data_IF_250116274311
#
_entry.id   IF_250116274311
#
_cell.length_a   1.000
_cell.length_b   1.000
_cell.length_c   1.000
_cell.angle_alpha   90.00
_cell.angle_beta   90.00
_cell.angle_gamma   90.00
#
_symmetry.space_group_name_H-M   'P 1'
#
loop_
_entity.id
_entity.type
_entity.pdbx_description
1 polymer ?
#
# COMPACT_ATOMS: atom_id res chain seq x y z
N UNK A 1 7.13 -1.58 46.86
CA UNK A 1 6.85 -0.24 46.41
C UNK A 1 8.22 -0.20 46.15
N UNK A 2 8.97 0.09 44.72
CA UNK A 2 10.10 0.06 44.08
C UNK A 2 10.57 2.15 44.26
N UNK A 3 11.47 1.79 44.81
CA UNK A 3 12.51 3.38 44.50
C UNK A 3 12.29 3.91 42.98
N UNK A 4 11.94 5.23 43.31
CA UNK A 4 11.41 5.97 41.85
C UNK A 4 13.52 6.30 42.25
N UNK A 5 13.82 5.91 41.03
CA UNK A 5 15.24 5.90 41.09
C UNK A 5 15.23 7.39 39.72
N UNK A 6 15.86 8.83 40.26
CA UNK A 6 15.84 9.22 39.28
C UNK A 6 16.63 9.02 37.95
N UNK A 7 16.54 8.97 36.91
CA UNK A 7 16.71 8.04 35.48
C UNK A 7 18.02 9.60 35.26
N UNK A 8 17.16 10.75 34.80
CA UNK A 8 17.94 12.00 34.47
C UNK A 8 17.43 13.31 35.11
N UNK A 9 17.58 14.58 35.32
CA UNK A 9 16.93 15.70 35.54
C UNK A 9 15.63 16.02 34.84
N UNK A 10 14.37 15.87 35.05
CA UNK A 10 13.21 15.97 34.35
C UNK A 10 12.59 15.24 33.63
N UNK A 11 13.15 13.56 34.54
CA UNK A 11 12.70 12.34 33.96
C UNK A 11 12.47 11.59 34.63
N UNK A 12 10.86 11.26 34.89
CA UNK A 12 10.33 10.47 35.80
C UNK A 12 10.53 9.39 35.43
N UNK A 13 10.33 8.31 35.91
CA UNK A 13 10.39 6.45 35.90
C UNK A 13 8.63 6.50 36.46
N UNK A 14 7.73 5.64 35.61
CA UNK A 14 6.48 5.47 35.85
C UNK A 14 6.40 4.24 35.93
N UNK A 15 7.48 3.26 35.87
CA UNK A 15 7.56 1.67 35.93
C UNK A 15 8.07 1.10 35.08
N UNK A 16 8.23 -0.26 34.95
CA UNK A 16 9.05 -1.07 34.50
C UNK A 16 8.09 -1.63 34.23
N UNK A 17 8.32 -1.97 32.10
CA UNK A 17 7.69 -2.11 30.91
C UNK A 17 7.65 -3.36 30.34
N UNK A 18 9.22 -3.49 30.57
CA UNK A 18 10.01 -5.21 30.44
C UNK A 18 11.63 -5.36 31.10
N UNK A 19 11.85 -6.28 31.22
CA UNK A 19 13.14 -6.73 32.32
C UNK A 19 13.60 -8.10 31.30
N UNK A 20 15.10 -7.81 31.16
CA UNK A 20 15.82 -8.93 30.35
C UNK A 20 17.15 -9.04 30.57
N UNK A 21 17.70 -9.97 29.63
CA UNK A 21 19.24 -10.17 29.74
C UNK A 21 19.65 -8.85 29.29
N UNK A 22 19.40 -8.31 28.22
CA UNK A 22 19.70 -7.25 27.91
C UNK A 22 19.57 -5.83 28.07
N UNK A 23 19.11 -5.78 29.58
CA UNK A 23 18.37 -4.69 30.02
C UNK A 23 17.36 -4.38 30.23
N UNK A 24 16.99 -3.14 31.24
CA UNK A 24 15.46 -3.27 31.31
C UNK A 24 14.65 -2.30 30.81
N UNK A 25 13.56 -1.66 30.46
CA UNK A 25 13.05 -0.96 29.90
C UNK A 25 11.74 0.09 30.58
N UNK A 26 12.20 0.98 30.62
CA UNK A 26 11.09 1.55 31.73
C UNK A 26 9.73 2.45 30.89
N UNK A 27 9.07 3.13 31.20
CA UNK A 27 8.30 4.06 30.65
C UNK A 27 8.57 5.35 31.77
N UNK A 28 8.95 6.38 30.94
CA UNK A 28 9.53 7.67 31.18
C UNK A 28 8.13 8.61 30.97
N UNK A 29 8.32 9.68 31.68
CA UNK A 29 7.61 11.12 31.52
C UNK A 29 8.67 11.95 31.94
N UNK A 30 8.88 12.50 30.48
CA UNK A 30 9.24 14.44 30.38
C UNK A 30 8.16 15.30 30.75
N UNK A 31 9.09 16.65 31.34
CA UNK A 31 8.07 17.56 32.14
C UNK A 31 7.17 18.06 31.16
N UNK A 32 5.56 17.60 31.73
CA UNK A 32 4.56 17.64 30.71
C UNK A 32 3.83 16.06 30.96
N UNK A 33 3.38 15.96 29.51
CA UNK A 33 2.65 15.01 29.51
C UNK A 33 3.41 13.82 27.92
N UNK A 34 4.73 14.32 27.78
CA UNK A 34 5.33 13.64 26.81
C UNK A 34 6.11 11.84 27.47
N UNK A 35 4.94 10.85 27.44
CA UNK A 35 5.98 9.66 27.65
C UNK A 35 7.00 9.05 26.83
N UNK A 36 8.05 8.49 27.34
CA UNK A 36 9.24 7.92 26.54
C UNK A 36 9.65 6.67 26.65
N UNK A 37 10.15 5.95 26.29
CA UNK A 37 10.41 4.41 26.37
C UNK A 37 11.93 4.51 27.06
N UNK A 38 12.22 3.89 28.09
CA UNK A 38 14.14 4.07 28.53
C UNK A 38 14.52 3.21 28.56
N UNK A 39 15.54 2.27 28.07
CA UNK A 39 16.23 1.56 27.66
C UNK A 39 17.82 1.18 29.34
N UNK A 40 17.56 0.87 30.32
CA UNK A 40 18.78 1.02 30.95
C UNK A 40 19.96 -0.49 30.61
N UNK A 41 20.74 0.17 30.19
CA UNK A 41 21.76 -0.87 29.63
C UNK A 41 22.35 -1.71 31.24
N UNK A 42 22.44 -2.97 31.19
CA UNK A 42 22.94 -3.74 32.41
C UNK A 42 24.36 -3.31 33.01
N UNK A 43 25.44 -2.97 32.63
CA UNK A 43 26.87 -3.01 32.97
C UNK A 43 26.77 -1.23 33.30
N UNK A 44 27.32 -0.95 34.44
CA UNK A 44 27.15 0.26 35.16
C UNK A 44 28.83 0.66 34.11
N UNK A 45 28.77 2.16 33.97
CA UNK A 45 29.90 2.98 33.36
C UNK A 45 30.60 3.76 34.60
N UNK A 46 31.83 2.91 35.72
CA UNK A 46 32.33 3.65 36.52
C UNK A 46 33.06 4.86 36.31
N UNK A 47 34.14 4.95 34.90
CA UNK A 47 34.69 6.12 34.65
C UNK A 47 34.18 6.80 32.66
N UNK A 48 34.00 7.70 32.81
CA UNK A 48 34.18 8.18 31.37
C UNK A 48 35.35 7.95 30.73
N UNK A 49 36.19 7.22 30.99
CA UNK A 49 37.41 7.69 30.25
C UNK A 49 37.60 6.59 28.79
N UNK A 50 37.82 6.71 27.94
CA UNK A 50 38.17 6.73 26.53
C UNK A 50 39.06 5.58 26.25
N UNK A 51 39.68 4.94 27.23
CA UNK A 51 40.36 3.55 27.45
C UNK A 51 39.35 2.58 27.94
N UNK A 52 38.34 3.00 28.18
CA UNK A 52 37.25 1.82 29.22
C UNK A 52 36.41 1.76 28.21
N UNK A 53 36.54 0.24 28.02
CA UNK A 53 35.73 -0.93 26.89
C UNK A 53 34.26 -0.19 27.18
N UNK A 54 34.02 -0.70 28.35
CA UNK A 54 32.25 -0.01 28.49
C UNK A 54 31.76 0.84 27.64
N UNK A 55 32.81 2.12 28.11
CA UNK A 55 32.05 3.27 27.45
C UNK A 55 32.80 3.73 26.08
N UNK A 56 33.10 2.73 25.48
CA UNK A 56 33.74 2.86 24.17
C UNK A 56 32.93 2.11 23.66
N UNK A 57 32.26 1.34 24.13
CA UNK A 57 31.45 0.18 23.72
C UNK A 57 30.02 0.74 23.70
N UNK A 58 29.56 1.46 24.40
CA UNK A 58 27.90 2.74 24.48
C UNK A 58 27.79 3.66 23.84
N UNK A 59 29.59 4.15 23.37
CA UNK A 59 29.74 5.40 22.99
C UNK A 59 29.25 4.77 21.10
N UNK A 60 29.99 3.93 20.70
CA UNK A 60 29.55 2.92 19.33
C UNK A 60 28.35 2.83 19.14
N UNK A 61 27.57 2.18 20.20
CA UNK A 61 25.63 1.87 20.25
C UNK A 61 25.52 3.80 19.59
N UNK A 62 25.78 4.29 20.59
CA UNK A 62 24.65 5.28 20.44
C UNK A 62 24.63 6.06 19.10
N UNK A 63 26.51 6.23 18.47
CA UNK A 63 26.27 6.63 17.42
C UNK A 63 26.17 5.57 16.17
N UNK A 64 25.78 4.46 16.03
CA UNK A 64 25.20 4.00 15.34
C UNK A 64 23.48 4.41 15.13
N UNK A 65 22.74 4.56 16.58
CA UNK A 65 21.61 4.61 16.60
C UNK A 65 21.32 6.00 16.20
N UNK A 66 21.89 6.93 16.47
CA UNK A 66 22.16 8.68 15.91
C UNK A 66 22.48 8.67 14.34
N UNK A 67 23.31 7.75 13.62
CA UNK A 67 23.18 7.60 12.31
C UNK A 67 21.68 6.71 11.62
N UNK A 68 21.26 6.11 12.53
CA UNK A 68 19.75 5.44 11.76
C UNK A 68 18.73 6.77 12.09
N UNK A 69 19.15 7.61 13.10
CA UNK A 69 18.19 8.56 13.21
C UNK A 69 18.62 9.88 12.80
N UNK A 70 19.79 10.27 11.90
CA UNK A 70 19.81 11.17 11.26
C UNK A 70 18.91 11.66 10.05
N UNK A 71 18.26 10.63 9.69
CA UNK A 71 17.02 10.45 8.57
C UNK A 71 16.13 9.87 9.16
N UNK A 72 15.16 10.33 9.59
CA UNK A 72 14.15 10.20 10.44
C UNK A 72 13.01 9.25 9.38
N UNK A 73 12.98 7.95 10.11
CA UNK A 73 11.48 6.77 9.30
C UNK A 73 10.10 6.65 10.01
N UNK A 74 9.45 6.67 9.34
CA UNK A 74 8.38 6.58 10.09
C UNK A 74 7.61 4.85 10.55
N UNK A 75 9.27 3.64 10.23
CA UNK A 75 8.93 2.45 10.58
C UNK A 75 9.92 2.16 11.51
N UNK A 76 10.98 2.90 11.98
CA UNK A 76 11.88 2.71 12.90
C UNK A 76 11.85 3.87 14.09
N UNK A 77 12.05 3.43 15.41
CA UNK A 77 11.93 3.88 16.67
C UNK A 77 12.86 5.07 16.43
N UNK A 78 12.16 6.49 16.93
CA UNK A 78 12.93 7.37 17.57
C UNK A 78 13.90 7.95 18.08
N UNK A 79 15.04 7.98 18.48
CA UNK A 79 16.04 8.24 20.14
C UNK A 79 15.57 9.37 20.11
N UNK A 80 15.38 9.56 21.06
CA UNK A 80 15.06 11.42 21.99
C UNK A 80 16.32 11.89 22.94
N UNK A 81 17.25 10.73 23.31
CA UNK A 81 17.86 11.03 24.45
C UNK A 81 19.13 10.35 24.57
N UNK A 82 20.48 10.14 25.33
CA UNK A 82 20.71 9.19 26.00
C UNK A 82 21.84 9.51 27.20
N UNK A 83 22.72 8.87 27.51
CA UNK A 83 23.34 9.36 28.86
C UNK A 83 23.71 8.60 29.50
N UNK A 84 24.27 8.44 31.06
CA UNK A 84 24.73 7.90 32.00
C UNK A 84 23.51 8.68 33.50
N UNK A 85 22.66 7.21 33.88
CA UNK A 85 21.56 7.39 35.19
C UNK A 85 22.86 8.48 36.37
N UNK A 86 22.19 9.31 36.88
CA UNK A 86 22.36 10.25 37.92
C UNK A 86 23.16 9.26 39.13
N UNK A 87 22.33 8.43 39.62
CA UNK A 87 22.61 7.58 40.65
C UNK A 87 23.82 6.58 40.70
N UNK A 88 23.84 6.18 39.79
CA UNK A 88 24.76 4.52 39.54
C UNK A 88 25.70 4.78 38.22
N UNK A 89 25.38 5.39 37.67
CA UNK A 89 26.29 5.86 36.47
C UNK A 89 25.62 4.37 34.97
N UNK A 90 24.48 4.25 35.15
CA UNK A 90 24.49 3.05 34.31
C UNK A 90 23.82 3.84 33.14
N UNK A 91 24.34 3.34 31.78
CA UNK A 91 24.06 4.05 30.19
C UNK A 91 22.41 3.58 30.15
N UNK A 92 21.37 4.64 29.70
CA UNK A 92 20.40 4.89 29.39
C UNK A 92 20.33 5.77 27.98
N UNK A 93 19.47 4.60 26.99
CA UNK A 93 18.29 5.45 25.71
C UNK A 93 17.36 5.78 25.95
N UNK A 94 16.69 6.66 25.73
CA UNK A 94 15.72 6.97 25.70
C UNK A 94 15.13 7.74 24.09
N UNK A 95 14.25 6.60 23.96
CA UNK A 95 13.13 6.52 22.63
C UNK A 95 12.07 7.32 23.07
N UNK A 96 11.06 7.94 21.87
CA UNK A 96 9.75 7.43 21.66
C UNK A 96 8.83 6.59 22.50
N UNK A 97 7.64 6.62 23.05
CA UNK A 97 6.98 5.81 23.40
C UNK A 97 6.05 5.22 22.43
N UNK A 98 6.38 4.23 21.63
CA UNK A 98 4.94 3.23 20.73
C UNK A 98 3.77 3.00 21.87
N UNK A 99 2.74 3.25 21.56
CA UNK A 99 1.73 2.72 22.12
C UNK A 99 0.75 1.54 21.43
N UNK A 100 0.58 0.54 22.06
CA UNK A 100 -0.01 -0.36 21.14
C UNK A 100 0.60 -1.60 21.41
N UNK A 101 0.18 -2.95 21.08
CA UNK A 101 0.82 -4.25 21.14
C UNK A 101 2.06 -4.32 20.57
N UNK A 102 3.24 -5.17 20.84
CA UNK A 102 3.35 -5.63 19.72
C UNK A 102 3.25 -7.12 18.70
N UNK A 103 4.24 -7.35 17.46
CA UNK A 103 3.29 -8.04 16.92
C UNK A 103 3.51 -10.08 17.22
N UNK A 104 4.37 -9.99 18.53
CA UNK A 104 3.76 -11.53 19.62
C UNK A 104 2.43 -11.59 20.08
N UNK A 105 2.31 -10.10 20.74
CA UNK A 105 0.97 -9.73 21.13
C UNK A 105 -0.19 -9.84 20.42
N UNK A 106 0.16 -9.74 19.34
CA UNK A 106 -1.31 -9.83 18.16
C UNK A 106 -0.94 -10.87 17.29
N UNK A 107 -0.34 -11.93 18.10
CA UNK A 107 -0.86 -13.84 17.24
C UNK A 107 -1.34 -14.15 19.05
N UNK A 108 -1.56 -13.78 20.02
CA UNK A 108 -2.37 -13.87 20.93
C UNK A 108 -3.74 -13.93 21.41
N UNK A 109 -4.49 -14.54 22.38
CA UNK A 109 -5.71 -13.27 22.58
C UNK A 109 -5.91 -11.96 23.34
N UNK A 110 -6.68 -11.22 22.92
CA UNK A 110 -7.88 -11.80 22.28
C UNK A 110 -7.39 -11.76 20.57
N UNK A 111 -6.49 -10.94 19.98
CA UNK A 111 -6.04 -11.27 18.69
C UNK A 111 -5.85 -12.66 18.23
N UNK A 112 -6.09 -12.51 16.82
CA UNK A 112 -6.02 -13.55 15.88
C UNK A 112 -5.15 -14.25 15.85
N UNK A 113 -5.21 -16.29 15.68
CA UNK A 113 -3.57 -16.64 15.81
C UNK A 113 -2.59 -16.35 14.09
N UNK A 114 -3.26 -15.91 13.06
CA UNK A 114 -2.67 -15.37 12.22
C UNK A 114 -2.99 -14.18 11.70
N UNK A 115 -2.00 -13.80 11.25
CA UNK A 115 -2.20 -12.36 10.61
C UNK A 115 -3.32 -12.26 9.37
N UNK A 116 -4.04 -11.62 8.72
CA UNK A 116 -4.62 -11.67 7.15
C UNK A 116 -3.41 -11.36 6.16
N UNK A 117 -3.98 -11.08 4.93
CA UNK A 117 -2.92 -11.03 3.89
C UNK A 117 -2.79 -9.42 3.44
N UNK A 118 -3.73 -8.42 3.58
CA UNK A 118 -3.56 -7.58 3.96
C UNK A 118 -2.83 -6.98 4.37
N UNK A 119 -2.46 -7.03 6.18
CA UNK A 119 -1.71 -6.73 7.29
C UNK A 119 -0.11 -7.71 7.30
N UNK A 120 -0.26 -8.53 6.65
CA UNK A 120 0.92 -9.68 6.42
C UNK A 120 1.69 -8.64 5.32
N UNK A 121 1.32 -7.89 4.17
CA UNK A 121 1.49 -7.45 3.45
C UNK A 121 2.44 -5.95 3.56
N UNK A 122 1.39 -5.65 4.40
CA UNK A 122 2.09 -4.12 5.25
C UNK A 122 3.10 -4.53 6.28
N UNK A 123 2.89 -5.43 6.72
CA UNK A 123 4.25 -5.86 7.89
C UNK A 123 5.44 -5.63 6.72
N UNK A 124 5.55 -7.08 5.40
CA UNK A 124 6.70 -6.97 4.92
C UNK A 124 6.93 -5.41 4.67
N UNK A 125 6.31 -4.98 4.07
CA UNK A 125 6.60 -3.60 3.21
C UNK A 125 7.05 -3.10 4.22
N UNK A 126 7.07 -2.69 5.73
CA UNK A 126 6.81 -1.54 6.50
C UNK A 126 8.49 -1.90 7.50
N UNK A 127 8.49 -3.41 7.41
CA UNK A 127 9.49 -3.80 8.05
C UNK A 127 10.75 -4.07 7.32
N UNK A 128 10.63 -4.38 5.80
CA UNK A 128 11.27 -4.38 4.97
C UNK A 128 12.27 -2.97 4.30
N UNK A 129 11.47 -2.23 4.98
CA UNK A 129 12.27 -0.63 4.22
C UNK A 129 12.71 -0.03 5.64
N UNK A 130 11.83 -0.31 7.32
CA UNK A 130 12.92 -0.31 7.95
C UNK A 130 14.55 -0.93 8.30
N UNK A 131 14.57 -2.38 7.57
CA UNK A 131 15.47 -2.77 6.99
C UNK A 131 16.51 -2.04 6.12
N UNK A 132 15.75 -2.03 5.35
CA UNK A 132 16.79 -0.89 4.07
C UNK A 132 17.18 0.72 4.54
N UNK A 133 16.51 0.72 5.62
CA UNK A 133 16.74 2.14 6.14
C UNK A 133 18.49 2.23 7.08
N UNK A 134 18.31 1.29 7.60
CA UNK A 134 19.44 0.99 8.59
C UNK A 134 20.56 -0.15 7.78
N UNK A 135 20.54 -1.01 6.88
CA UNK A 135 21.77 -1.23 6.18
C UNK A 135 22.15 0.01 5.07
N UNK A 136 21.39 0.90 5.09
CA UNK A 136 21.73 2.03 4.02
C UNK A 136 22.89 3.18 4.65
N UNK A 137 22.61 3.00 5.78
CA UNK A 137 23.76 3.36 6.85
C UNK A 137 24.62 2.56 7.72
N UNK A 138 24.55 1.22 6.81
CA UNK A 138 25.87 0.15 7.36
C UNK A 138 25.12 -0.52 8.94
N UNK A 139 24.63 -0.16 9.56
CA UNK A 139 23.79 -0.38 10.21
C UNK A 139 22.92 -1.64 10.40
N UNK A 140 23.81 -2.54 11.00
CA UNK A 140 22.82 -4.05 11.31
C UNK A 140 22.14 -4.10 12.49
N UNK A 141 20.74 -5.15 12.53
CA UNK A 141 19.74 -4.75 13.71
C UNK A 141 20.37 -6.10 14.64
N UNK A 142 20.44 -7.46 14.04
CA UNK A 142 21.14 -8.12 14.66
C UNK A 142 20.06 -8.80 15.62
N UNK A 143 18.89 -8.46 16.03
CA UNK A 143 17.88 -8.90 16.42
C UNK A 143 16.02 -8.96 16.25
N UNK A 144 15.92 -9.20 14.88
CA UNK A 144 14.99 -8.81 14.40
C UNK A 144 13.79 -10.12 14.80
N UNK A 145 12.82 -10.00 15.50
CA UNK A 145 11.61 -10.74 16.17
C UNK A 145 10.44 -10.13 16.34
N UNK A 146 9.40 -10.71 16.57
CA UNK A 146 7.85 -10.18 16.65
C UNK A 146 7.60 -9.13 17.88
N UNK A 147 8.20 -9.59 18.98
CA UNK A 147 8.65 -8.38 19.98
C UNK A 147 9.26 -7.56 19.85
N UNK A 148 10.33 -7.15 18.84
CA UNK A 148 10.88 -6.22 18.21
C UNK A 148 10.32 -5.31 17.84
N UNK A 149 9.03 -5.38 17.09
CA UNK A 149 8.07 -5.17 16.30
C UNK A 149 6.97 -4.31 16.34
N UNK A 150 6.69 -2.81 16.94
CA UNK A 150 5.73 -3.03 17.36
C UNK A 150 4.50 -1.50 16.85
N UNK A 151 2.97 -2.34 16.81
CA UNK A 151 2.03 -1.67 16.22
C UNK A 151 1.37 -0.40 16.99
N UNK A 152 1.34 0.81 15.99
CA UNK A 152 1.70 2.20 16.70
C UNK A 152 0.14 2.48 16.97
N UNK A 153 -0.51 2.50 17.62
CA UNK A 153 -2.30 2.49 17.76
C UNK A 153 -2.26 4.16 16.88
N UNK A 154 -1.84 4.96 16.83
CA UNK A 154 -2.02 6.57 16.39
C UNK A 154 -2.06 6.57 15.28
N UNK A 155 -0.71 5.92 14.88
CA UNK A 155 -0.89 6.31 13.24
C UNK A 155 -0.72 5.30 12.25
N UNK A 156 -1.04 3.90 12.76
CA UNK A 156 -1.34 2.91 12.01
C UNK A 156 -0.13 1.88 11.65
N UNK A 157 1.06 2.13 12.20
CA UNK A 157 2.37 1.89 11.30
C UNK A 157 2.80 0.51 11.97
N UNK A 158 3.61 0.03 11.76
CA UNK A 158 4.34 -0.92 12.78
C UNK A 158 6.21 -0.38 12.48
N UNK A 159 6.65 -0.40 13.84
CA UNK A 159 7.93 0.37 14.18
C UNK A 159 8.65 -0.93 14.56
N UNK A 160 10.06 -0.68 13.91
CA UNK A 160 11.22 -1.40 14.68
C UNK A 160 11.86 -0.77 15.80
N UNK A 161 11.98 -1.95 16.84
CA UNK A 161 12.60 -1.47 18.27
C UNK A 161 13.68 -2.42 18.50
N UNK A 162 14.10 -1.74 19.21
CA UNK A 162 15.36 -2.35 19.97
C UNK A 162 16.67 -3.17 18.83
N UNK A 163 17.91 -2.42 18.76
CA UNK A 163 18.71 -2.63 18.07
C UNK A 163 20.16 -3.02 19.13
N UNK A 164 19.33 -4.01 20.26
CA UNK A 164 19.96 -4.37 21.37
C UNK A 164 20.88 -5.80 21.08
N UNK A 165 21.06 -6.14 19.98
CA UNK A 165 22.22 -6.97 19.23
C UNK A 165 23.35 -6.46 18.30
N UNK A 166 23.37 -5.32 17.67
CA UNK A 166 24.03 -4.33 16.88
C UNK A 166 24.90 -3.56 17.88
N UNK A 167 25.00 -3.76 19.16
CA UNK A 167 25.61 -3.34 20.32
C UNK A 167 26.74 -4.17 20.81
N UNK A 168 26.47 -5.26 21.17
CA UNK A 168 27.64 -6.32 21.70
C UNK A 168 28.59 -6.20 21.02
N UNK A 169 29.74 -6.57 21.35
CA UNK A 169 30.61 -7.54 20.84
C UNK A 169 30.67 -8.61 20.32
N UNK A 170 31.61 -9.31 19.73
CA UNK A 170 31.43 -10.33 19.22
C UNK A 170 31.24 -11.75 20.45
N UNK A 171 32.32 -11.26 21.54
CA UNK A 171 32.37 -12.08 22.61
C UNK A 171 30.63 -12.24 23.51
N UNK A 172 30.34 -10.95 23.67
CA UNK A 172 29.30 -10.84 24.60
C UNK A 172 27.83 -10.62 23.24
N UNK A 173 27.89 -10.79 22.26
CA UNK A 173 26.82 -11.43 21.56
C UNK A 173 26.47 -12.93 21.17
N UNK A 174 27.78 -13.68 21.35
CA UNK A 174 27.71 -15.05 21.61
C UNK A 174 27.66 -15.72 23.00
N UNK A 175 27.60 -14.69 24.05
CA UNK A 175 27.46 -14.98 25.07
C UNK A 175 26.21 -14.90 25.46
N UNK A 176 25.53 -13.55 25.33
CA UNK A 176 24.08 -13.55 25.08
C UNK A 176 22.97 -14.15 24.21
N UNK A 177 23.75 -14.79 23.44
CA UNK A 177 22.87 -15.75 22.32
C UNK A 177 22.71 -16.84 22.97
N UNK A 178 23.52 -17.03 23.79
CA UNK A 178 23.63 -18.96 24.97
C UNK A 178 22.84 -18.40 25.49
N UNK A 179 22.62 -17.26 26.48
CA UNK A 179 21.71 -17.06 27.69
C UNK A 179 20.28 -16.12 26.92
N UNK A 180 20.18 -15.21 26.29
CA UNK A 180 19.05 -14.67 25.70
C UNK A 180 18.19 -15.37 24.89
N UNK A 181 16.54 -15.49 25.61
CA UNK A 181 15.64 -16.27 24.33
C UNK A 181 15.36 -15.23 23.32
N UNK A 182 15.01 -15.69 21.91
CA UNK A 182 15.00 -15.75 21.19
C UNK A 182 15.44 -16.64 19.73
N UNK A 183 15.86 -18.10 19.96
CA UNK A 183 16.39 -19.12 19.11
C UNK A 183 15.80 -19.26 18.30
N UNK A 184 14.39 -19.19 18.08
CA UNK A 184 13.57 -19.76 17.01
C UNK A 184 13.78 -18.44 15.88
N UNK A 185 14.37 -17.00 16.29
CA UNK A 185 14.80 -16.07 15.16
C UNK A 185 15.98 -15.80 14.68
N UNK A 186 17.13 -16.76 14.94
CA UNK A 186 18.39 -16.63 14.80
C UNK A 186 18.87 -17.38 13.70
N UNK A 187 19.77 -16.49 12.67
CA UNK A 187 20.27 -17.39 11.35
C UNK A 187 21.27 -18.32 11.54
N UNK A 188 21.63 -18.99 10.70
CA UNK A 188 23.04 -20.17 11.20
C UNK A 188 23.98 -19.50 11.12
N UNK A 189 24.16 -18.35 10.43
CA UNK A 189 25.63 -17.64 10.48
C UNK A 189 25.57 -16.96 12.25
N UNK A 190 25.15 -16.97 12.87
CA UNK A 190 24.78 -15.98 13.93
C UNK A 190 25.42 -16.58 14.85
N UNK A 191 25.42 -18.39 15.20
CA UNK A 191 25.83 -19.31 15.78
C UNK A 191 27.43 -19.31 15.83
N UNK A 192 27.96 -19.25 14.66
CA UNK A 192 29.31 -19.25 14.69
C UNK A 192 29.77 -17.67 14.87
N UNK A 193 28.62 -16.82 15.34
CA UNK A 193 29.57 -15.58 15.77
C UNK A 193 28.98 -14.47 14.96
N UNK A 194 28.83 -14.82 13.33
CA UNK A 194 28.80 -13.61 12.57
C UNK A 194 27.65 -12.69 12.39
N UNK A 195 27.29 -11.88 11.84
CA UNK A 195 26.60 -10.78 11.65
C UNK A 195 26.59 -10.24 10.25
N UNK A 196 25.99 -10.64 9.06
CA UNK A 196 25.87 -9.92 8.12
C UNK A 196 24.73 -9.53 8.07
N UNK A 197 24.46 -8.43 6.88
CA UNK A 197 22.91 -7.57 6.48
C UNK A 197 21.84 -8.78 5.96
N UNK A 198 21.76 -9.69 5.57
CA UNK A 198 21.84 -10.94 5.53
C UNK A 198 21.16 -12.30 6.78
N UNK A 199 21.92 -11.79 8.28
CA UNK A 199 21.29 -12.24 9.09
C UNK A 199 19.88 -11.33 9.29
N UNK A 200 19.41 -10.41 9.33
CA UNK A 200 18.55 -9.31 9.65
C UNK A 200 17.32 -9.72 8.30
N UNK A 201 17.57 -10.19 7.07
CA UNK A 201 17.11 -10.41 5.86
C UNK A 201 16.32 -12.05 6.73
N UNK A 202 17.27 -12.86 7.29
CA UNK A 202 16.77 -14.44 7.63
C UNK A 202 15.85 -13.65 8.87
N UNK A 203 16.05 -13.38 9.30
CA UNK A 203 15.26 -13.52 11.40
C UNK A 203 13.47 -12.38 10.27
N UNK A 204 13.81 -11.84 9.33
CA UNK A 204 12.78 -10.78 8.72
C UNK A 204 12.32 -12.20 7.95
N UNK A 205 12.69 -12.93 7.19
CA UNK A 205 11.41 -14.02 7.20
C UNK A 205 11.01 -14.80 8.15
N UNK A 206 11.58 -15.42 9.13
CA UNK A 206 10.70 -16.05 9.86
C UNK A 206 10.15 -15.04 10.89
N UNK A 207 10.01 -13.72 10.87
CA UNK A 207 8.54 -12.93 11.32
C UNK A 207 7.86 -12.97 10.38
N UNK A 208 8.07 -12.80 9.24
CA UNK A 208 6.77 -13.10 8.08
C UNK A 208 6.35 -14.63 8.12
N UNK A 209 7.29 -15.51 8.30
CA UNK A 209 6.67 -16.72 8.42
C UNK A 209 5.59 -17.24 9.73
N UNK A 210 5.72 -16.60 10.72
CA UNK A 210 5.43 -16.79 12.01
C UNK A 210 4.06 -15.60 12.25
N UNK A 211 3.91 -14.64 11.42
CA UNK A 211 2.57 -13.97 10.92
C UNK A 211 1.39 -15.00 10.21
N UNK A 212 2.41 -15.36 9.09
CA UNK A 212 1.47 -15.84 7.72
C UNK A 212 1.03 -17.29 8.13
N UNK A 213 1.75 -17.76 9.51
CA UNK A 213 1.14 -19.31 10.22
C UNK A 213 0.93 -19.60 11.21
N UNK A 214 0.85 -18.30 12.06
CA UNK A 214 0.90 -18.67 13.62
C UNK A 214 1.95 -18.97 14.70
N UNK A 215 3.28 -19.60 13.69
CA UNK A 215 4.43 -20.30 14.63
C UNK A 215 5.55 -19.58 13.71
N UNK A 216 6.72 -19.82 14.78
CA UNK A 216 7.94 -19.36 13.97
C UNK A 216 8.45 -20.99 13.27
N UNK A 217 9.18 -20.87 12.09
CA UNK A 217 9.10 -22.48 11.29
C UNK A 217 9.84 -23.78 12.28
N UNK A 218 10.68 -23.18 13.38
CA UNK A 218 10.99 -24.33 14.23
C UNK A 218 11.49 -23.76 15.51
N UNK A 219 9.74 -24.07 16.71
CA UNK A 219 9.95 -23.70 17.60
C UNK A 219 10.23 -24.53 19.04
N UNK A 220 10.50 -23.64 19.88
CA UNK A 220 11.13 -24.01 21.31
C UNK A 220 10.32 -24.63 22.06
N UNK A 221 10.26 -26.48 21.58
CA UNK A 221 9.98 -27.35 22.55
C UNK A 221 10.35 -27.52 23.40
N UNK A 222 9.76 -27.15 24.88
CA UNK A 222 10.63 -27.27 26.21
C UNK A 222 11.94 -26.87 26.74
N UNK A 223 12.22 -26.47 27.99
CA UNK A 223 13.07 -26.16 28.38
C UNK A 223 14.00 -26.50 28.25
N UNK A 224 15.74 -25.82 28.47
CA UNK A 224 16.75 -26.31 28.77
C UNK A 224 17.66 -26.38 27.68
N UNK A 225 19.49 -26.48 27.44
CA UNK A 225 20.15 -26.61 26.37
C UNK A 225 19.73 -27.56 25.49
N UNK A 226 19.39 -28.47 25.54
CA UNK A 226 18.91 -29.80 24.81
C UNK A 226 17.94 -29.22 23.88
N UNK A 227 17.13 -28.16 24.03
CA UNK A 227 16.20 -28.07 23.28
C UNK A 227 16.27 -26.73 22.37
N UNK A 228 17.11 -26.19 23.08
CA UNK A 228 18.27 -24.77 22.55
C UNK A 228 18.73 -25.32 21.20
N UNK A 229 19.65 -26.50 21.66
CA UNK A 229 20.60 -27.12 20.30
C UNK A 229 19.84 -27.47 19.19
N UNK A 230 17.94 -28.43 19.61
CA UNK A 230 17.89 -29.25 18.83
C UNK A 230 16.96 -27.53 17.60
N UNK A 231 16.92 -26.45 18.16
CA UNK A 231 16.06 -25.32 17.16
C UNK A 231 17.55 -24.63 16.50
N UNK A 232 18.77 -24.98 17.33
CA UNK A 232 19.95 -24.48 16.49
C UNK A 232 20.11 -25.21 15.37
N UNK A 233 19.69 -26.49 15.71
CA UNK A 233 20.24 -27.54 13.94
C UNK A 233 19.32 -27.70 12.93
N UNK A 234 18.10 -27.64 13.70
CA UNK A 234 17.02 -27.19 12.59
C UNK A 234 17.39 -26.11 12.36
N UNK A 235 17.54 -24.82 12.11
CA UNK A 235 18.21 -23.57 11.54
C UNK A 235 19.09 -23.80 10.87
N UNK A 236 20.20 -24.62 11.13
CA UNK A 236 21.09 -25.16 10.07
C UNK A 236 21.12 -25.92 9.22
N UNK A 237 20.31 -27.25 9.21
CA UNK A 237 20.06 -28.09 8.26
C UNK A 237 18.51 -28.78 7.93
N UNK A 238 17.48 -28.39 9.11
CA UNK A 238 16.16 -28.67 8.42
C UNK A 238 15.65 -27.95 7.62
N UNK A 239 14.41 -28.33 6.73
CA UNK A 239 13.99 -27.84 5.63
C UNK A 239 12.80 -26.75 6.95
N UNK A 240 12.26 -25.87 5.68
CA UNK A 240 11.18 -24.91 6.77
C UNK A 240 9.92 -26.19 6.07
N UNK A 241 8.96 -26.31 6.88
CA UNK A 241 7.40 -27.01 7.17
C UNK A 241 6.69 -25.82 5.68
N UNK A 242 6.12 -26.25 5.32
CA UNK A 242 4.96 -25.27 4.14
C UNK A 242 4.48 -24.58 4.69
N UNK A 243 4.67 -23.40 4.45
CA UNK A 243 3.58 -22.36 4.75
C UNK A 243 2.47 -22.30 4.55
N UNK A 244 1.57 -23.04 3.77
CA UNK A 244 0.20 -22.97 3.61
C UNK A 244 -0.38 -24.17 4.28
N UNK A 245 0.34 -25.09 4.49
CA UNK A 245 -0.15 -26.41 5.25
C UNK A 245 0.18 -25.71 6.38
N UNK A 246 0.90 -25.16 7.31
CA UNK A 246 0.54 -24.66 8.18
C UNK A 246 0.00 -23.45 8.55
N UNK A 247 -0.49 -22.68 7.77
CA UNK A 247 -1.33 -21.29 8.33
C UNK A 247 -2.73 -22.08 7.76
N UNK A 248 -2.95 -23.08 6.49
CA UNK A 248 -4.72 -23.92 6.86
C UNK A 248 -4.99 -24.30 8.33
N UNK A 249 -3.92 -25.21 9.08
CA UNK A 249 -3.66 -25.73 10.39
C UNK A 249 -4.22 -24.54 11.00
N UNK A 250 -3.74 -23.49 11.13
CA UNK A 250 -3.98 -22.33 12.34
C UNK A 250 -4.74 -21.42 12.31
N UNK A 251 -5.38 -21.60 10.94
CA UNK A 251 -6.82 -20.67 10.49
C UNK A 251 -7.86 -20.71 11.80
N UNK A 252 -8.35 -19.04 11.72
CA UNK A 252 -9.46 -19.29 13.64
C UNK A 252 -10.72 -20.12 12.59
N UNK A 253 -11.30 -20.73 14.14
CA UNK A 253 -12.55 -21.65 13.84
C UNK A 253 -13.65 -20.70 13.33
N UNK A 254 -13.73 -19.43 13.50
CA UNK A 254 -15.22 -18.87 13.66
C UNK A 254 -14.88 -17.87 12.52
N UNK A 255 -14.01 -18.14 11.77
CA UNK A 255 -13.90 -17.27 10.31
C UNK A 255 -15.16 -18.34 9.06
N UNK A 256 -15.51 -18.01 8.18
CA UNK A 256 -16.45 -18.44 7.36
C UNK A 256 -15.49 -19.08 6.16
N UNK A 257 -15.88 -19.79 5.66
CA UNK A 257 -15.42 -20.66 4.47
C UNK A 257 -15.29 -19.99 3.34
N UNK A 258 -15.81 -18.84 3.33
CA UNK A 258 -15.06 -17.65 1.91
C UNK A 258 -14.33 -16.82 2.34
N UNK A 259 -14.10 -16.31 3.97
CA UNK A 259 -13.13 -15.74 4.49
C UNK A 259 -11.56 -16.78 4.33
N UNK A 260 -11.70 -17.97 4.96
CA UNK A 260 -10.81 -19.11 4.81
C UNK A 260 -10.36 -19.19 3.48
N UNK A 261 -11.13 -19.32 2.17
CA UNK A 261 -10.53 -19.67 0.90
C UNK A 261 -10.51 -18.41 0.50
N UNK A 262 -10.17 -17.40 0.64
CA UNK A 262 -9.85 -15.87 0.24
C UNK A 262 -8.32 -15.49 1.40
N UNK A 263 -8.06 -15.74 2.24
CA UNK A 263 -7.03 -15.74 3.30
C UNK A 263 -6.12 -16.90 2.43
N UNK A 264 -6.24 -17.31 2.34
CA UNK A 264 -5.63 -18.93 1.46
C UNK A 264 -5.06 -18.72 -0.22
N UNK A 265 -5.25 -17.35 0.03
CA UNK A 265 -5.07 -17.25 -1.27
C UNK A 265 -3.39 -16.19 -1.55
N UNK A 266 -2.86 -16.86 -0.73
CA UNK A 266 -1.21 -15.82 -0.24
C UNK A 266 -0.50 -15.99 -2.01
N UNK A 267 -0.17 -14.72 -2.51
CA UNK A 267 0.57 -14.54 -3.32
C UNK A 267 2.31 -14.94 -3.47
N UNK A 268 2.01 -15.36 -4.58
CA UNK A 268 3.25 -16.43 -5.02
C UNK A 268 4.75 -15.73 -4.38
N UNK A 269 4.93 -14.15 -4.72
CA UNK A 269 5.90 -13.43 -4.44
C UNK A 269 6.32 -13.36 -3.29
N UNK A 270 5.04 -13.21 -1.99
CA UNK A 270 5.22 -13.56 -0.78
C UNK A 270 5.91 -14.69 -0.49
N UNK A 271 5.43 -15.94 -0.41
CA UNK A 271 5.69 -17.21 -0.68
C UNK A 271 7.59 -17.39 -1.12
N UNK A 272 7.74 -16.74 -2.12
CA UNK A 272 9.07 -16.63 -2.35
C UNK A 272 10.27 -15.80 -1.65
N UNK A 273 9.68 -14.48 -1.03
CA UNK A 273 10.32 -13.74 -0.14
C UNK A 273 10.88 -14.60 0.91
N UNK A 274 9.85 -15.01 1.47
CA UNK A 274 9.78 -15.79 2.99
C UNK A 274 11.21 -17.18 2.75
N UNK A 275 10.79 -17.76 1.57
CA UNK A 275 11.80 -18.76 1.21
C UNK A 275 12.93 -18.69 1.09
N UNK A 276 13.13 -17.26 -0.04
CA UNK A 276 14.71 -16.57 0.08
C UNK A 276 15.17 -16.40 0.79
N UNK A 277 14.51 -15.85 1.81
CA UNK A 277 14.93 -15.30 3.23
C UNK A 277 15.31 -16.24 4.05
N UNK A 278 14.74 -17.61 4.31
CA UNK A 278 14.81 -18.61 4.82
C UNK A 278 16.24 -19.48 4.85
N UNK A 279 16.49 -19.00 3.30
CA UNK A 279 17.71 -19.98 2.78
C UNK A 279 18.78 -20.29 3.71
N UNK A 280 19.47 -21.09 3.70
CA UNK A 280 19.97 -21.12 4.62
C UNK A 280 21.67 -20.97 4.69
N UNK A 281 22.18 -20.74 3.53
CA UNK A 281 23.20 -20.17 2.76
C UNK A 281 23.19 -18.70 2.93
N UNK A 282 23.94 -17.89 3.80
CA UNK A 282 23.29 -16.57 3.73
C UNK A 282 23.63 -15.87 2.22
N UNK A 283 24.23 -16.50 0.96
CA UNK A 283 24.66 -15.83 0.01
C UNK A 283 23.50 -16.06 -0.95
N UNK A 284 22.46 -17.18 -0.67
CA UNK A 284 21.38 -17.18 -1.14
C UNK A 284 20.05 -15.94 -0.86
N UNK A 285 20.04 -15.49 -0.26
CA UNK A 285 19.67 -14.66 -0.05
C UNK A 285 19.65 -13.40 0.09
N UNK A 286 18.56 -12.54 0.19
CA UNK A 286 18.69 -11.13 -0.27
C UNK A 286 20.23 -10.33 0.23
N UNK A 287 20.66 -9.93 -0.34
CA UNK A 287 22.14 -9.60 -0.29
C UNK A 287 22.33 -8.49 1.49
N UNK A 288 20.78 -8.05 1.45
CA UNK A 288 20.90 -6.40 2.16
C UNK A 288 19.21 -5.80 2.01
N UNK A 289 19.11 -5.17 3.33
CA UNK A 289 17.72 -4.74 3.70
C UNK A 289 17.19 -4.11 2.31
N UNK A 290 18.14 -3.55 1.25
CA UNK A 290 17.94 -2.88 -0.04
C UNK A 290 16.90 -3.67 -1.17
N UNK A 291 18.32 -4.49 -1.16
CA UNK A 291 17.22 -5.66 -2.17
C UNK A 291 16.01 -6.47 -1.82
N UNK A 292 16.14 -6.58 -0.70
CA UNK A 292 14.67 -6.90 0.21
C UNK A 292 13.36 -6.32 -0.19
N UNK A 293 13.54 -4.86 0.05
CA UNK A 293 12.51 -4.06 -0.07
C UNK A 293 12.43 -3.47 -1.12
N UNK A 294 13.25 -3.50 -2.31
CA UNK A 294 13.41 -3.82 -4.12
C UNK A 294 12.17 -5.10 -4.19
N UNK A 295 12.40 -6.07 -3.94
CA UNK A 295 11.32 -7.68 -4.27
C UNK A 295 10.04 -7.33 -3.40
N UNK A 296 9.69 -7.18 -2.13
CA UNK A 296 8.90 -6.56 -1.80
C UNK A 296 7.61 -5.52 -2.79
N UNK A 297 8.36 -4.35 -2.65
CA UNK A 297 7.32 -3.45 -3.50
C UNK A 297 7.05 -4.11 -4.91
N UNK A 298 8.17 -4.57 -6.00
CA UNK A 298 8.02 -5.03 -6.74
C UNK A 298 6.65 -6.02 -6.92
N UNK A 299 6.85 -7.36 -6.07
CA UNK A 299 5.70 -8.43 -5.64
C UNK A 299 4.83 -7.74 -5.38
N UNK A 300 4.18 -6.24 -4.74
CA UNK A 300 3.32 -5.89 -4.62
C UNK A 300 2.33 -5.44 -5.75
N UNK A 301 3.50 -4.49 -6.32
CA UNK A 301 2.68 -3.37 -7.52
C UNK A 301 2.18 -4.82 -8.57
N UNK A 302 2.75 -5.85 -8.95
CA UNK A 302 2.77 -6.81 -10.08
C UNK A 302 1.28 -7.36 -9.67
N UNK A 303 1.05 -7.77 -8.62
CA UNK A 303 -0.28 -8.41 -7.79
C UNK A 303 -1.32 -6.84 -8.56
N UNK A 304 -1.08 -5.91 -8.02
CA UNK A 304 -1.60 -4.43 -8.32
C UNK A 304 -1.76 -4.30 -9.82
N UNK A 305 -1.00 -4.57 -10.28
CA UNK A 305 -1.42 -4.25 -12.34
C UNK A 305 -2.15 -5.62 -12.76
N UNK A 306 -1.67 -6.79 -12.20
CA UNK A 306 -2.43 -7.94 -12.57
C UNK A 306 -3.81 -7.69 -12.16
N UNK A 307 -4.41 -7.45 -10.85
CA UNK A 307 -5.59 -6.91 -10.38
C UNK A 307 -6.36 -5.38 -11.57
N UNK A 308 -5.77 -4.53 -11.84
CA UNK A 308 -6.43 -3.46 -12.82
C UNK A 308 -6.54 -4.26 -14.37
N UNK A 309 -5.46 -4.91 -14.56
CA UNK A 309 -5.53 -5.83 -15.99
C UNK A 309 -7.02 -6.72 -16.08
N UNK A 310 -6.92 -7.62 -15.14
CA UNK A 310 -8.44 -8.62 -15.06
C UNK A 310 -9.37 -7.84 -14.19
N UNK A 311 -9.58 -6.44 -13.84
CA UNK A 311 -10.71 -5.45 -13.76
C UNK A 311 -11.37 -5.52 -14.60
N UNK A 312 -10.35 -4.93 -15.66
CA UNK A 312 -10.48 -4.13 -16.73
C UNK A 312 -10.97 -5.17 -18.06
N UNK A 313 -10.22 -6.62 -18.04
CA UNK A 313 -11.25 -7.21 -18.57
C UNK A 313 -12.09 -7.70 -18.82
N UNK A 314 -12.95 -7.97 -17.04
CA UNK A 314 -13.92 -8.51 -16.72
C UNK A 314 -15.09 -7.65 -17.43
N UNK A 315 -14.75 -6.23 -17.38
CA UNK A 315 -15.38 -4.82 -17.88
C UNK A 315 -15.57 -5.27 -18.91
N UNK A 316 -14.76 -5.21 -20.09
CA UNK A 316 -14.72 -5.48 -21.46
C UNK A 316 -15.31 -6.22 -21.66
N UNK A 317 -15.79 -7.86 -21.31
CA UNK A 317 -15.60 -8.84 -21.92
C UNK A 317 -17.50 -8.25 -21.38
N UNK A 318 -18.22 -7.88 -20.03
CA UNK A 318 -19.35 -8.27 -20.05
C UNK A 318 -20.13 -6.94 -20.75
N UNK A 319 -19.31 -5.98 -21.24
CA UNK A 319 -19.82 -4.81 -22.12
C UNK A 319 -20.04 -5.22 -23.60
N UNK A 320 -18.98 -6.06 -24.32
CA UNK A 320 -19.05 -6.69 -25.06
C UNK A 320 -19.90 -7.77 -25.41
N UNK A 321 -21.02 -8.13 -24.22
CA UNK A 321 -21.42 -9.45 -23.75
C UNK A 321 -22.83 -8.71 -24.20
N UNK A 322 -23.10 -7.57 -23.64
CA UNK A 322 -24.64 -6.75 -23.92
C UNK A 322 -24.55 -6.19 -24.75
N UNK A 323 -23.54 -6.16 -25.53
CA UNK A 323 -23.67 -4.87 -27.00
C UNK A 323 -24.16 -6.54 -28.19
N UNK A 324 -23.80 -7.76 -28.09
CA UNK A 324 -23.86 -8.68 -28.40
C UNK A 324 -25.07 -9.17 -28.31
N UNK A 325 -26.09 -9.14 -27.28
CA UNK A 325 -27.17 -9.36 -26.85
C UNK A 325 -28.42 -8.21 -27.68
N UNK A 326 -27.62 -6.95 -27.27
CA UNK A 326 -28.62 -5.82 -27.92
C UNK A 326 -28.37 -6.09 -30.06
N UNK A 327 -27.59 -6.46 -30.15
CA UNK A 327 -27.30 -6.53 -31.89
C UNK A 327 -28.04 -8.05 -32.08
N UNK A 328 -27.79 -8.99 -31.37
CA UNK A 328 -29.24 -10.41 -31.57
C UNK A 328 -30.70 -9.59 -31.43
N UNK A 329 -30.78 -8.90 -30.63
CA UNK A 329 -32.20 -8.48 -30.46
C UNK A 329 -32.64 -7.45 -31.51
N UNK A 330 -31.93 -6.57 -32.18
CA UNK A 330 -31.94 -5.65 -33.24
C UNK A 330 -31.67 -6.77 -34.61
N UNK A 331 -31.41 -7.67 -35.12
CA UNK A 331 -31.51 -8.46 -36.21
C UNK A 331 -32.49 -9.34 -36.04
N UNK A 332 -33.20 -10.24 -34.65
CA UNK A 332 -34.48 -10.23 -34.91
C UNK A 332 -35.14 -9.44 -35.17
N UNK A 333 -35.36 -8.28 -34.62
CA UNK A 333 -36.39 -6.99 -35.11
C UNK A 333 -36.51 -7.12 -36.64
N UNK A 334 -35.02 -6.40 -37.40
CA UNK A 334 -35.05 -6.60 -38.65
C UNK A 334 -35.56 -7.78 -39.74
N UNK A 335 -35.65 -8.93 -39.26
CA UNK A 335 -36.00 -9.86 -39.67
C UNK A 335 -37.66 -10.30 -39.44
N UNK A 336 -37.67 -9.47 -38.34
CA UNK A 336 -39.57 -9.89 -38.49
C UNK A 336 -40.14 -8.71 -39.05
N UNK A 337 -39.91 -7.72 -39.31
CA UNK A 337 -39.72 -6.63 -40.55
C UNK A 337 -40.14 -6.57 -41.74
N UNK A 338 -38.94 -7.38 -42.30
CA UNK A 338 -38.72 -8.08 -43.47
C UNK A 338 -39.57 -9.33 -43.63
N UNK A 339 -40.02 -9.83 -42.94
CA UNK A 339 -41.11 -11.05 -43.04
C UNK A 339 -42.84 -10.27 -43.38
N UNK A 340 -42.54 -9.26 -42.09
CA UNK A 340 -44.08 -8.63 -42.62
C UNK A 340 -44.24 -7.57 -43.93
N UNK A 341 -43.11 -7.08 -44.37
CA UNK A 341 -43.02 -6.59 -45.62
C UNK A 341 -43.20 -7.34 -46.58
N UNK A 342 -42.60 -8.74 -46.59
CA UNK A 342 -43.06 -9.94 -47.87
C UNK A 342 -44.18 -10.38 -47.82
N UNK A 343 -45.00 -10.65 -46.50
CA UNK A 343 -46.10 -10.46 -46.41
C UNK A 343 -47.32 -9.79 -46.92
N UNK A 344 -47.12 -8.70 -46.54
CA UNK A 344 -47.52 -7.24 -47.44
C UNK A 344 -47.66 -6.90 -48.86
N UNK A 345 -45.75 -7.55 -49.53
CA UNK A 345 -45.87 -7.66 -50.54
C UNK A 345 -46.97 -8.63 -51.56
N UNK A 346 -46.96 -10.25 -50.59
CA UNK A 346 -47.45 -11.13 -51.53
C UNK A 346 -48.81 -11.41 -51.85
N UNK A 347 -49.77 -10.51 -50.85
CA UNK A 347 -50.58 -10.35 -50.25
C UNK A 347 -51.19 -8.47 -51.58
N UNK A 348 -50.45 -8.10 -51.35
CA UNK A 348 -50.87 -7.01 -52.63
C UNK A 348 -50.33 -7.56 -54.17
N UNK A 349 -49.53 -8.18 -54.01
CA UNK A 349 -49.33 -9.22 -55.70
C UNK A 349 -50.49 -9.92 -55.98
N UNK A 350 -50.55 -10.27 -54.84
CA UNK A 350 -52.29 -11.34 -55.55
C UNK A 350 -53.51 -10.66 -55.98
N UNK A 351 -53.73 -9.51 -54.92
CA UNK A 351 -54.81 -8.26 -55.35
C UNK A 351 -54.37 -7.55 -56.98
N UNK A 352 -53.33 -7.50 -57.15
CA UNK A 352 -52.37 -6.71 -58.32
C UNK A 352 -53.41 -8.06 -59.26
N UNK A 353 -53.12 -8.93 -59.19
CA UNK A 353 -52.90 -10.41 -60.44
C UNK A 353 -54.37 -10.32 -60.64
N UNK A 354 -55.19 -10.21 -59.36
CA UNK A 354 -56.96 -10.76 -59.55
C UNK A 354 -57.23 -9.21 -60.21
N UNK A 355 -56.80 -8.22 -60.41
CA UNK A 355 -57.19 -6.45 -60.59
C UNK A 355 -56.89 -7.08 -62.28
N UNK A 356 -55.86 -7.76 -63.32
CA UNK A 356 -55.61 -8.19 -64.47
C UNK A 356 -54.04 -7.45 -64.31
N UNK A 357 -53.27 -6.82 -63.17
CA UNK A 357 -52.39 -6.32 -63.71
C UNK A 357 -50.91 -7.26 -63.96
N UNK A 358 -50.05 -7.17 -65.14
CA UNK A 358 -48.83 -7.70 -65.47
C UNK A 358 -47.82 -7.15 -64.51
N UNK A 359 -47.00 -8.31 -63.83
CA UNK A 359 -45.56 -7.29 -63.18
C UNK A 359 -44.57 -7.08 -64.36
N UNK A 360 -44.14 -5.84 -64.10
CA UNK A 360 -42.94 -5.04 -65.02
C UNK A 360 -41.89 -5.00 -63.82
N UNK A 361 -40.77 -6.23 -64.08
CA UNK A 361 -39.68 -6.94 -63.18
C UNK A 361 -38.90 -5.65 -63.50
N UNK A 362 -38.41 -4.47 -64.32
CA UNK A 362 -37.37 -3.61 -64.91
C UNK A 362 -37.78 -2.37 -64.34
N UNK A 363 -39.34 -2.30 -63.25
CA UNK A 363 -39.83 -0.88 -63.46
C UNK A 363 -40.25 -1.23 -61.71
N UNK A 364 -40.29 -2.48 -61.15
CA UNK A 364 -40.66 -3.49 -59.71
C UNK A 364 -42.15 -2.96 -60.06
N UNK A 365 -43.21 -2.86 -60.46
CA UNK A 365 -44.11 -2.02 -61.06
C UNK A 365 -44.93 -3.32 -61.28
N UNK A 366 -46.90 -3.48 -60.69
CA UNK A 366 -47.37 -4.17 -61.79
C UNK A 366 -48.72 -2.62 -62.79
N UNK A 367 -48.06 -3.33 -63.94
CA UNK A 367 -49.21 -2.08 -65.33
C UNK A 367 -50.30 -3.24 -65.82
N UNK A 368 -51.39 -2.50 -65.53
CA UNK A 368 -52.28 -2.84 -66.31
C UNK A 368 -52.70 -2.67 -67.81
N UNK A 369 -53.05 -3.44 -68.80
CA UNK A 369 -52.79 -3.31 -69.87
C UNK A 369 -54.44 -2.46 -70.66
N UNK A 370 -53.75 -0.74 -70.86
CA UNK A 370 -54.64 0.16 -71.43
C UNK A 370 -55.09 -0.07 -72.50
N UNK A 371 -56.24 -0.38 -73.14
CA UNK A 371 -56.77 -0.52 -74.48
C UNK A 371 -56.74 1.21 -74.73
N UNK A 372 -56.57 1.23 -75.93
CA UNK A 372 -56.14 2.46 -76.62
C UNK A 372 -57.78 3.27 -76.80
N UNK A 373 -58.07 4.18 -75.58
CA UNK A 373 -59.12 5.32 -75.78
C UNK A 373 -58.59 6.09 -76.73
N UNK A 374 -59.70 6.45 -78.00
CA UNK A 374 -58.96 7.19 -78.69
C UNK A 374 -59.56 8.77 -78.31
N UNK A 375 -58.93 9.49 -77.88
CA UNK A 375 -59.16 10.73 -77.50
C UNK A 375 -59.36 12.00 -78.18
N UNK A 376 -60.66 12.45 -78.68
CA UNK A 376 -60.68 13.46 -79.61
C UNK A 376 -59.50 14.60 -79.34
N UNK A 377 -59.44 15.45 -80.59
CA UNK A 377 -58.27 16.28 -80.13
C UNK A 377 -58.80 17.70 -79.36
N UNK A 378 -60.20 18.01 -79.65
CA UNK A 378 -60.69 19.27 -78.73
C UNK A 378 -60.72 18.96 -76.94
N UNK A 379 -60.90 17.83 -77.08
CA UNK A 379 -60.48 17.93 -75.50
C UNK A 379 -58.54 17.63 -74.87
N UNK A 380 -57.80 16.92 -75.79
CA UNK A 380 -56.15 17.25 -75.59
C UNK A 380 -56.32 18.63 -75.43
N UNK A 381 -56.84 19.75 -76.48
CA UNK A 381 -56.58 21.32 -76.44
C UNK A 381 -56.78 21.67 -75.13
N UNK A 382 -57.87 21.42 -74.95
CA UNK A 382 -58.50 22.02 -73.05
C UNK A 382 -57.78 21.46 -72.30
N UNK A 383 -57.31 20.31 -71.99
CA UNK A 383 -56.16 20.05 -70.90
C UNK A 383 -54.45 20.85 -71.22
N UNK A 384 -54.24 20.58 -72.26
CA UNK A 384 -52.67 21.42 -72.29
C UNK A 384 -53.13 22.87 -71.97
N UNK A 385 -54.08 23.79 -72.41
CA UNK A 385 -54.60 25.12 -71.77
C UNK A 385 -54.84 25.20 -70.69
N UNK A 386 -55.43 23.72 -69.63
CA UNK A 386 -55.58 24.13 -68.34
C UNK A 386 -54.16 23.82 -67.57
N UNK A 387 -52.90 23.47 -67.91
CA UNK A 387 -51.94 23.06 -67.87
C UNK A 387 -51.17 24.02 -67.67
N UNK A 388 -51.14 24.80 -68.81
CA UNK A 388 -50.30 26.42 -69.60
C UNK A 388 -50.68 27.43 -68.03
N UNK A 389 -51.97 27.37 -67.98
CA UNK A 389 -52.74 28.16 -66.66
C UNK A 389 -51.91 27.98 -65.81
N UNK A 390 -52.41 26.89 -65.19
CA UNK A 390 -51.39 25.97 -63.37
C UNK A 390 -50.25 26.64 -63.60
N UNK A 391 -49.16 26.46 -64.81
CA UNK A 391 -48.22 26.80 -64.53
C UNK A 391 -47.71 28.23 -64.64
N UNK A 392 -48.60 29.12 -64.85
CA UNK A 392 -48.35 30.59 -65.13
C UNK A 392 -48.89 31.07 -63.34
N UNK A 393 -49.79 30.50 -62.62
CA UNK A 393 -50.24 30.53 -61.51
C UNK A 393 -49.38 30.07 -60.99
N UNK A 394 -48.54 29.44 -60.85
CA UNK A 394 -47.13 28.34 -60.17
C UNK A 394 -46.12 29.61 -59.98
N UNK A 395 -45.55 29.99 -60.84
CA UNK A 395 -44.92 30.79 -61.27
C UNK A 395 -44.81 32.21 -60.64
N UNK A 396 -46.00 32.37 -61.00
CA UNK A 396 -46.68 33.79 -59.87
C UNK A 396 -46.64 33.48 -58.59
N UNK A 397 -47.28 32.61 -58.08
CA UNK A 397 -46.99 32.69 -56.28
C UNK A 397 -45.53 32.16 -55.99
N UNK A 398 -44.81 31.80 -56.78
CA UNK A 398 -43.11 31.14 -56.26
C UNK A 398 -42.19 33.34 -56.09
N UNK A 399 -42.27 33.92 -57.31
CA UNK A 399 -41.83 35.06 -57.31
C UNK A 399 -42.35 36.34 -56.25
N UNK A 400 -43.46 36.06 -55.82
CA UNK A 400 -44.24 36.94 -54.79
C UNK A 400 -44.08 36.37 -53.26
N UNK A 401 -42.91 35.99 -52.90
CA UNK A 401 -42.69 35.57 -51.35
C UNK A 401 -41.58 35.86 -50.66
N UNK A 402 -41.01 36.63 -50.90
CA UNK A 402 -39.50 37.46 -50.47
C UNK A 402 -39.95 38.55 -48.77
N UNK A 403 -38.97 38.28 -48.31
CA UNK A 403 -39.11 39.29 -47.12
C UNK A 403 -40.08 39.32 -45.58
N UNK A 404 -39.79 39.08 -44.73
CA UNK A 404 -39.78 40.32 -43.19
C UNK A 404 -41.29 39.82 -42.42
N UNK A 405 -41.47 39.82 -41.03
CA UNK A 405 -40.44 39.67 -40.40
C UNK A 405 -41.10 39.58 -39.05
N UNK A 406 -40.18 38.81 -37.97
CA UNK A 406 -40.66 38.79 -36.31
C UNK A 406 -42.01 38.92 -35.58
N UNK A 407 -42.01 37.53 -34.78
CA UNK A 407 -41.38 37.32 -33.35
C UNK A 407 -42.58 35.88 -32.54
N UNK A 408 -41.61 35.91 -31.85
CA UNK A 408 -41.84 35.09 -30.75
C UNK A 408 -42.92 33.57 -30.33
N UNK A 409 -42.99 32.78 -30.49
CA UNK A 409 -43.49 31.72 -29.26
C UNK A 409 -42.59 30.96 -29.02
N UNK A 410 -42.39 30.36 -27.45
CA UNK A 410 -41.40 29.67 -26.70
C UNK A 410 -41.40 28.38 -27.10
N UNK A 411 -39.84 27.43 -27.09
CA UNK A 411 -39.90 26.82 -26.67
C UNK A 411 -39.72 26.15 -25.50
N UNK A 412 -40.13 24.90 -25.40
CA UNK A 412 -40.06 24.58 -23.84
C UNK A 412 -38.70 23.79 -23.88
N UNK A 413 -37.66 23.64 -22.92
CA UNK A 413 -36.67 22.87 -22.59
C UNK A 413 -36.84 21.44 -22.36
N UNK A 414 -36.34 20.54 -23.57
CA UNK A 414 -36.22 19.30 -22.54
C UNK A 414 -35.48 18.64 -21.49
N UNK A 415 -36.45 18.00 -20.92
CA UNK A 415 -35.58 17.67 -19.59
C UNK A 415 -34.47 17.16 -19.44
N UNK A 416 -33.35 17.92 -18.71
CA UNK A 416 -31.95 16.80 -18.17
C UNK A 416 -32.08 16.38 -16.83
N UNK A 417 -31.28 14.80 -16.91
CA UNK A 417 -31.30 14.21 -16.19
C UNK A 417 -30.17 14.24 -15.10
N UNK A 418 -30.28 14.69 -13.82
CA UNK A 418 -29.15 15.64 -13.18
C UNK A 418 -27.88 14.65 -12.44
N UNK A 419 -27.99 13.81 -13.56
CA UNK A 419 -26.62 12.45 -13.03
C UNK A 419 -25.58 12.72 -14.80
N UNK A 420 -25.03 13.58 -14.73
CA UNK A 420 -23.66 13.79 -15.54
C UNK A 420 -22.48 15.00 -14.97
N UNK A 421 -21.55 14.17 -14.41
CA UNK A 421 -20.48 14.37 -13.87
C UNK A 421 -19.40 14.98 -14.98
N UNK A 422 -18.81 15.67 -14.80
CA UNK A 422 -17.53 16.62 -16.08
C UNK A 422 -16.97 15.85 -16.86
N UNK A 423 -17.18 16.02 -18.06
CA UNK A 423 -16.26 16.05 -19.16
C UNK A 423 -15.40 17.30 -19.64
N UNK A 424 -14.87 18.00 -19.40
CA UNK A 424 -14.00 19.16 -19.55
C UNK A 424 -12.65 18.51 -20.37
N UNK A 425 -12.73 19.11 -21.88
CA UNK A 425 -11.34 18.53 -22.24
C UNK A 425 -10.01 19.15 -21.62
N UNK A 426 -9.18 18.56 -21.06
CA UNK A 426 -8.22 18.98 -20.75
C UNK A 426 -6.96 19.79 -21.45
N UNK A 427 -7.22 21.10 -20.90
CA UNK A 427 -6.28 22.21 -21.58
C UNK A 427 -4.99 22.34 -21.27
N UNK A 428 -4.38 22.02 -22.25
CA UNK A 428 -2.40 21.85 -22.55
C UNK A 428 -1.99 22.81 -22.27
N UNK A 429 -2.99 24.26 -22.19
CA UNK A 429 -2.33 25.56 -22.00
C UNK A 429 -2.04 26.15 -20.58
N UNK A 430 -2.52 25.37 -19.94
CA UNK A 430 -2.09 26.11 -17.98
C UNK A 430 -0.91 24.80 -18.20
N UNK A 431 -0.49 23.87 -18.11
CA UNK A 431 0.60 22.89 -17.94
C UNK A 431 2.22 23.73 -18.46
N UNK A 432 1.23 24.41 -20.04
CA UNK A 432 2.13 24.94 -20.50
C UNK A 432 3.18 26.41 -19.24
N UNK A 433 1.97 26.87 -19.39
CA UNK A 433 2.18 28.23 -18.49
C UNK A 433 2.98 27.92 -17.29
N UNK A 434 2.34 26.97 -16.20
CA UNK A 434 3.08 26.45 -15.11
C UNK A 434 4.63 25.90 -14.67
N UNK A 435 5.62 25.47 -16.51
CA UNK A 435 6.13 25.27 -16.99
C UNK A 435 6.76 26.18 -16.76
N UNK A 436 6.79 27.32 -17.86
CA UNK A 436 7.61 28.90 -18.10
C UNK A 436 7.81 29.48 -16.57
N UNK A 437 6.70 29.23 -16.29
CA UNK A 437 6.98 30.64 -15.01
C UNK A 437 7.82 29.40 -13.91
N UNK A 438 8.53 28.62 -13.56
CA UNK A 438 9.36 27.40 -13.29
C UNK A 438 10.77 27.55 -13.26
N UNK A 439 10.92 28.83 -14.47
CA UNK A 439 12.15 28.50 -15.16
C UNK A 439 12.69 30.15 -15.42
N UNK A 440 13.00 30.59 -14.17
CA UNK A 440 13.80 32.31 -13.91
C UNK A 440 13.65 32.31 -12.52
N UNK A 441 14.46 32.59 -11.90
CA UNK A 441 15.87 33.08 -11.78
C UNK A 441 16.53 32.61 -10.18
N UNK A 442 17.89 31.96 -9.97
CA UNK A 442 17.90 31.48 -8.90
C UNK A 442 18.34 32.85 -7.92
N UNK A 443 17.92 32.79 -6.41
CA UNK A 443 17.72 33.49 -6.06
C UNK A 443 19.50 33.73 -5.43
N UNK A 444 20.22 35.16 -4.93
CA UNK A 444 20.89 35.28 -4.80
C UNK A 444 21.50 35.03 -3.10
N UNK A 445 22.48 34.46 -2.52
CA UNK A 445 22.69 34.85 -0.87
C UNK A 445 22.53 35.20 0.32
N UNK A 446 21.41 35.72 0.40
CA UNK A 446 21.43 36.44 1.37
C UNK A 446 22.31 36.50 2.97
N UNK A 447 22.77 37.39 2.91
CA UNK A 447 23.88 37.70 3.91
C UNK A 447 23.17 37.56 5.13
N UNK A 448 23.35 36.31 6.21
CA UNK A 448 23.33 36.08 7.83
C UNK A 448 23.71 37.34 8.40
N UNK A 449 22.99 38.45 8.79
CA UNK A 449 23.47 39.23 10.30
C UNK A 449 23.43 38.70 11.22
N UNK A 450 24.64 38.51 11.84
CA UNK A 450 24.37 37.66 13.34
C UNK A 450 23.65 38.68 14.20
N UNK A 451 23.23 37.68 15.33
CA UNK A 451 22.51 39.20 15.99
C UNK A 451 23.20 38.91 17.54
N UNK A 452 23.26 40.04 17.85
CA UNK A 452 24.43 40.62 18.66
C UNK A 452 24.25 40.14 20.16
N UNK A 453 25.26 39.41 21.08
CA UNK A 453 25.72 38.82 22.10
C UNK A 453 24.64 40.50 23.27
N UNK A 454 23.75 39.76 24.00
CA UNK A 454 23.42 39.78 25.43
C UNK A 454 23.93 39.36 26.41
N UNK A 455 25.30 39.45 26.99
CA UNK A 455 25.32 38.89 28.38
C UNK A 455 24.51 38.40 29.31
N UNK A 456 24.09 37.34 29.96
CA UNK A 456 23.25 38.03 31.19
C UNK A 456 24.29 36.80 32.29
N UNK A 457 24.93 37.84 33.22
CA UNK A 457 26.07 37.49 34.28
C UNK A 457 25.28 36.09 35.30
N UNK A 458 26.28 35.33 35.00
CA UNK A 458 26.06 33.77 35.99
C UNK A 458 26.31 34.44 37.78
N UNK A 459 25.42 34.44 38.54
CA UNK A 459 25.91 34.64 39.78
C UNK A 459 25.82 33.38 40.26
N UNK A 460 27.20 32.98 40.90
CA UNK A 460 27.83 32.31 42.22
C UNK A 460 26.62 32.07 43.40
N UNK A 461 25.61 31.05 42.48
CA UNK A 461 25.23 30.66 44.35
C UNK A 461 26.01 29.22 45.04
N UNK A 462 26.49 30.30 46.20
CA UNK A 462 27.71 28.90 47.32
C UNK A 462 26.98 27.70 47.12
N UNK A 463 28.07 27.19 47.06
CA UNK A 463 27.63 25.34 47.54
C UNK A 463 27.53 25.44 49.20
N UNK A 464 26.37 25.11 49.95
CA UNK A 464 26.78 24.87 50.99
C UNK A 464 26.61 23.24 51.41
N UNK A 465 27.97 23.11 52.12
CA UNK A 465 28.69 21.70 52.56
C UNK A 465 27.20 21.26 53.10
N UNK A 466 26.57 20.13 53.22
CA UNK A 466 25.93 19.12 54.26
C UNK A 466 27.31 17.96 54.54
N UNK A 467 27.04 18.09 55.84
CA UNK A 467 28.16 16.70 56.87
C UNK A 467 26.96 16.37 57.48
N UNK A 468 27.69 15.25 57.27
CA UNK A 468 26.80 13.62 58.39
C UNK A 468 24.95 13.46 57.04
N UNK A 469 24.66 12.48 57.72
CA UNK A 469 25.29 11.08 58.78
C UNK A 469 24.66 10.43 58.54
N UNK A 470 25.25 8.69 58.67
CA UNK A 470 24.51 7.61 58.39
C UNK A 470 23.44 7.17 57.00
#
# INVERSE_FOLDING_TARGET
MGKVFTISEGLENLGAMRTGGQGSVYKGRRTGTIYSAIKLLPTPILTEDENNKNYINFQNEVAKLQKVNEQPNPHVVKILSWGLTDSSSFPFIEMEYIEGPDLCDLLNQPHEPVFTLKELIKVADQLAGALAHCHRVGVKHGDIKSNNVKYNVHTGNYVLLDFGLAVLTDEQRRSSMRNAGAIEFMAPEQHEGYMLPQTDVYSYGVVLYELLTGQVPFPLNGNGETARNSVMLAHLESAVSDPLMKRGLNMPADWSVEKKAHEMQVPEWLLEVISKCLEKDPQKRYANGIELQEAVVNGTLQVTESRYTKQQEVLSTSALQTENERLQAQLLQHQQAEDEVQKKLSSLQSIALEAGGVYNPNKGVYERNKAIVFLPKRLFLGIAGAGLLFMLLFVFSFFNKNEGNDTNVALTKPYRSPYIYFKKPYNYDSVARARAAAIVKPKEPGVYKQPIVKAKKWQKKKRKKFLGIF
#
